data_IF_232739216652
#
_entry.id   IF_232739216652
#
_cell.length_a   1.000
_cell.length_b   1.000
_cell.length_c   1.000
_cell.angle_alpha   90.00
_cell.angle_beta   90.00
_cell.angle_gamma   90.00
#
_symmetry.space_group_name_H-M   'P 1'
#
loop_
_entity.id
_entity.type
_entity.pdbx_description
1 polymer ?
#
# COMPACT_ATOMS: atom_id res chain seq x y z
N UNK A 1 8.03 3.49 13.70
CA UNK A 1 8.32 1.73 12.69
C UNK A 1 9.25 0.91 14.04
N UNK A 2 10.61 1.45 13.64
CA UNK A 2 11.61 0.56 14.15
C UNK A 2 10.66 0.17 16.48
N UNK A 3 10.33 1.12 16.55
CA UNK A 3 10.03 1.12 18.20
C UNK A 3 8.42 -0.23 18.44
N UNK A 4 7.98 -0.73 16.81
CA UNK A 4 6.92 -1.54 16.90
C UNK A 4 7.78 -2.94 16.74
N UNK A 5 8.46 -2.63 15.77
CA UNK A 5 9.69 -4.11 15.22
C UNK A 5 10.21 -4.27 16.49
N UNK A 6 10.49 -3.68 17.55
CA UNK A 6 11.39 -3.64 18.70
C UNK A 6 10.41 -4.55 19.94
N UNK A 7 9.56 -4.21 19.66
CA UNK A 7 8.60 -4.45 20.78
C UNK A 7 7.53 -5.55 20.70
N UNK A 8 7.32 -5.72 19.18
CA UNK A 8 5.78 -6.44 18.89
C UNK A 8 6.47 -7.55 17.77
N UNK A 9 7.56 -8.11 18.19
CA UNK A 9 7.68 -9.68 17.57
C UNK A 9 6.95 -10.66 17.03
N UNK A 10 5.33 -10.58 17.13
CA UNK A 10 4.45 -11.31 16.77
C UNK A 10 3.81 -10.51 16.06
N UNK A 11 3.71 -9.19 15.47
CA UNK A 11 2.86 -8.15 14.69
C UNK A 11 2.67 -8.67 13.26
N UNK A 12 1.85 -9.35 12.68
CA UNK A 12 0.97 -10.02 11.84
C UNK A 12 -0.02 -9.09 10.76
N UNK A 13 -0.13 -8.24 11.60
CA UNK A 13 -1.31 -7.04 10.77
C UNK A 13 -1.19 -5.71 11.47
N UNK A 14 -1.44 -5.17 10.61
CA UNK A 14 -1.22 -3.54 10.60
C UNK A 14 -2.53 -3.11 9.74
N UNK A 15 -2.88 -1.91 10.86
CA UNK A 15 -4.42 -1.05 9.95
C UNK A 15 -3.87 0.24 10.09
N UNK A 16 -3.78 0.83 9.29
CA UNK A 16 -3.57 2.25 9.36
C UNK A 16 -4.48 3.38 8.79
N UNK A 17 -4.74 4.31 8.89
CA UNK A 17 -5.61 5.61 8.15
C UNK A 17 -4.12 6.56 8.27
N UNK A 18 -3.87 7.08 6.86
CA UNK A 18 -2.77 8.17 6.86
C UNK A 18 -2.11 8.03 5.39
N UNK A 19 -1.89 9.41 5.59
CA UNK A 19 -0.87 9.06 4.07
C UNK A 19 0.11 8.07 4.06
N UNK A 20 -0.03 7.56 2.91
CA UNK A 20 1.39 6.09 2.59
C UNK A 20 1.80 7.47 1.17
N UNK A 21 3.03 7.55 1.67
CA UNK A 21 4.23 7.87 0.83
C UNK A 21 5.28 7.25 1.09
N UNK A 22 6.14 7.57 -0.18
CA UNK A 22 7.58 6.50 -0.52
C UNK A 22 8.53 6.33 0.91
N UNK A 23 8.05 7.54 2.21
CA UNK A 23 9.49 7.30 3.26
C UNK A 23 8.68 5.66 4.44
N UNK A 24 7.27 6.43 4.36
CA UNK A 24 6.42 5.81 5.00
C UNK A 24 6.12 4.04 4.70
N UNK A 25 6.11 3.78 3.37
CA UNK A 25 6.27 2.07 2.70
C UNK A 25 7.33 2.04 2.49
N UNK A 26 8.93 2.46 2.37
CA UNK A 26 10.15 2.11 2.53
C UNK A 26 10.21 1.80 4.28
N UNK A 27 10.00 2.59 5.24
CA UNK A 27 10.02 2.57 6.32
C UNK A 27 9.01 1.25 7.01
N UNK A 28 8.12 1.32 6.38
CA UNK A 28 7.34 0.02 7.08
C UNK A 28 7.77 -1.25 6.49
N UNK A 29 8.43 -1.68 5.22
CA UNK A 29 9.18 -2.75 4.64
C UNK A 29 10.14 -2.88 5.16
N UNK A 30 11.42 -2.03 5.48
CA UNK A 30 12.47 -2.04 6.15
C UNK A 30 12.32 -2.94 7.70
N UNK A 31 11.01 -2.53 8.73
CA UNK A 31 11.11 -2.43 9.75
C UNK A 31 9.94 -3.68 10.52
N UNK A 32 8.93 -3.72 9.68
CA UNK A 32 7.64 -5.00 9.31
C UNK A 32 7.82 -5.95 8.42
N UNK A 33 8.88 -6.85 7.48
CA UNK A 33 9.23 -7.38 6.65
C UNK A 33 8.32 -8.56 6.39
N UNK A 34 7.57 -8.99 7.71
CA UNK A 34 6.87 -10.28 8.02
C UNK A 34 5.52 -10.14 8.03
N UNK A 35 4.99 -8.76 7.95
CA UNK A 35 3.57 -8.66 7.83
C UNK A 35 2.93 -9.51 6.65
N UNK A 36 1.73 -10.09 7.13
CA UNK A 36 1.26 -10.86 6.52
C UNK A 36 -0.39 -9.91 5.80
N UNK A 37 -0.52 -8.65 7.59
CA UNK A 37 -1.74 -8.56 7.02
C UNK A 37 -1.75 -6.26 6.91
N UNK A 38 -1.84 -5.83 5.82
CA UNK A 38 -1.76 -4.27 5.68
C UNK A 38 -3.11 -3.58 5.19
N UNK A 39 -3.45 -3.18 5.93
CA UNK A 39 -4.83 -1.80 6.05
C UNK A 39 -4.73 -0.72 5.62
N UNK A 40 -4.78 0.00 4.89
CA UNK A 40 -4.15 1.57 4.07
C UNK A 40 -5.57 1.68 3.73
N UNK A 41 -6.77 2.39 4.96
CA UNK A 41 -7.91 2.81 4.26
C UNK A 41 -7.96 4.25 4.27
N UNK A 42 -8.91 4.92 3.51
CA UNK A 42 -8.85 5.99 3.49
C UNK A 42 -7.89 7.14 3.79
N UNK A 43 -7.13 6.46 2.82
CA UNK A 43 -6.23 7.46 2.66
C UNK A 43 -5.27 7.97 1.62
N UNK A 44 -4.11 9.06 1.22
CA UNK A 44 -3.27 9.49 -0.12
C UNK A 44 -2.83 8.26 -0.04
N UNK A 45 -2.66 8.00 -1.51
CA UNK A 45 -1.67 7.09 -1.79
C UNK A 45 -0.83 6.92 -2.91
N UNK A 46 0.99 7.38 -2.91
CA UNK A 46 1.19 7.41 -3.81
C UNK A 46 1.82 6.01 -4.38
N UNK A 47 1.33 5.82 -5.43
CA UNK A 47 1.57 4.98 -6.85
C UNK A 47 3.28 4.16 -6.24
N UNK A 48 4.08 4.81 -6.51
CA UNK A 48 5.67 4.56 -5.95
C UNK A 48 5.36 3.97 -4.58
N UNK A 49 4.90 4.23 -3.65
CA UNK A 49 4.85 3.22 -2.16
C UNK A 49 4.20 2.03 -1.99
N UNK A 50 3.09 2.31 -3.17
CA UNK A 50 2.08 0.59 -3.10
C UNK A 50 3.48 0.10 -4.06
N UNK A 51 4.10 0.31 -4.84
CA UNK A 51 5.55 -0.50 -5.70
C UNK A 51 6.36 -0.98 -4.34
N UNK A 52 6.84 -0.40 -3.76
CA UNK A 52 7.78 -0.69 -2.63
C UNK A 52 6.87 -1.49 -1.54
N UNK A 53 5.47 -1.57 -1.22
CA UNK A 53 4.90 -2.04 -0.45
C UNK A 53 4.98 -3.91 -0.51
N UNK A 54 4.15 -3.82 -2.34
CA UNK A 54 4.58 -4.87 -2.66
C UNK A 54 6.11 -5.83 -3.07
N UNK A 55 7.01 -5.08 -3.26
CA UNK A 55 8.13 -5.40 -3.27
C UNK A 55 9.12 -6.18 -1.84
N UNK A 56 8.83 -5.17 -0.84
CA UNK A 56 9.46 -5.44 0.46
C UNK A 56 8.56 -6.33 1.40
N UNK A 57 7.47 -6.50 1.23
CA UNK A 57 6.31 -7.24 2.50
C UNK A 57 6.52 -8.43 1.24
N UNK A 58 7.20 -9.57 1.62
CA UNK A 58 7.18 -10.63 0.42
C UNK A 58 6.30 -11.78 0.94
N UNK A 59 5.70 -11.29 2.66
CA UNK A 59 4.68 -12.30 3.29
C UNK A 59 3.62 -11.89 3.24
N UNK A 60 3.32 -10.64 2.43
CA UNK A 60 1.91 -10.21 2.53
C UNK A 60 0.55 -10.82 1.77
N UNK A 61 0.30 -11.49 2.50
CA UNK A 61 -1.16 -12.06 2.42
C UNK A 61 -2.46 -11.46 1.42
N UNK A 62 -2.68 -10.13 2.58
CA UNK A 62 -3.40 -9.39 2.51
C UNK A 62 -3.48 -7.68 2.35
N UNK A 63 -3.58 -7.16 1.70
CA UNK A 63 -3.66 -6.06 0.87
C UNK A 63 -4.86 -5.03 1.14
N UNK A 64 -5.19 -4.24 1.94
CA UNK A 64 -6.39 -3.60 1.84
C UNK A 64 -6.04 -1.99 1.34
N UNK A 65 -6.70 -1.33 0.56
CA UNK A 65 -6.41 -0.13 -0.29
C UNK A 65 -7.70 1.11 -0.16
N UNK A 66 -8.86 0.03 0.13
CA UNK A 66 -10.09 0.36 -0.05
C UNK A 66 -10.39 1.97 0.54
N UNK A 67 -11.06 3.06 -0.56
CA UNK A 67 -11.17 4.17 -0.39
C UNK A 67 -9.98 5.25 0.01
N UNK A 68 -8.83 4.39 -0.73
CA UNK A 68 -7.89 5.73 -1.04
C UNK A 68 -7.57 6.04 -2.16
N UNK A 69 -7.11 7.57 -2.04
CA UNK A 69 -6.64 8.42 -3.29
C UNK A 69 -5.52 7.93 -3.41
N UNK A 70 -5.26 7.18 -4.95
CA UNK A 70 -4.21 7.49 -5.33
C UNK A 70 -3.54 8.34 -6.41
N UNK A 71 -2.15 8.75 -6.16
CA UNK A 71 -1.61 9.54 -6.80
C UNK A 71 -0.48 9.42 -7.07
N UNK A 72 -0.31 10.02 -8.23
CA UNK A 72 1.49 10.37 -9.29
C UNK A 72 1.70 11.43 -8.76
N UNK A 73 3.42 11.12 -8.30
CA UNK A 73 4.08 12.06 -8.33
C UNK A 73 5.34 12.36 -9.28
N UNK A 74 4.98 12.85 -10.35
CA UNK A 74 6.04 13.19 -11.51
C UNK A 74 7.36 13.81 -10.96
N UNK A 75 8.50 13.94 -11.32
CA UNK A 75 9.26 15.01 -11.07
C UNK A 75 9.09 16.40 -11.35
N UNK A 76 9.55 17.58 -10.87
CA UNK A 76 9.42 18.70 -10.99
C UNK A 76 9.61 18.87 -12.20
N UNK A 77 8.88 20.45 -12.92
CA UNK A 77 7.80 20.89 -12.65
C UNK A 77 6.43 20.15 -12.53
N UNK A 78 6.17 18.93 -12.94
CA UNK A 78 5.06 18.77 -13.21
C UNK A 78 4.49 18.29 -12.15
N UNK A 79 2.66 19.18 -12.30
CA UNK A 79 2.27 18.87 -10.89
C UNK A 79 1.71 16.89 -10.50
N UNK A 80 1.78 16.52 -9.09
CA UNK A 80 0.70 15.59 -9.25
C UNK A 80 -0.50 15.21 -9.42
N UNK A 81 -0.60 14.07 -9.73
CA UNK A 81 -1.89 13.63 -10.46
C UNK A 81 -2.67 12.89 -9.80
N UNK A 82 -3.77 12.93 -9.69
CA UNK A 82 -4.71 11.60 -9.25
C UNK A 82 -5.09 10.31 -10.38
N UNK A 83 -4.61 9.33 -9.55
CA UNK A 83 -5.10 8.26 -10.54
C UNK A 83 -6.71 7.67 -10.30
N UNK A 84 -7.47 7.53 -12.04
CA UNK A 84 -8.55 7.10 -11.42
C UNK A 84 -8.28 5.63 -11.77
N UNK A 85 -7.40 4.60 -11.67
CA UNK A 85 -7.03 3.17 -12.01
C UNK A 85 -5.80 3.21 -11.09
N UNK A 86 -5.58 1.76 -10.99
CA UNK A 86 -4.26 1.15 -10.80
C UNK A 86 -3.47 0.39 -11.72
N UNK A 87 -2.27 1.14 -11.90
CA UNK A 87 -1.19 0.68 -12.95
C UNK A 87 -1.22 -0.67 -13.33
N UNK A 88 -1.16 -1.36 -14.83
CA UNK A 88 -0.71 -2.67 -14.93
C UNK A 88 0.42 -3.38 -14.06
N UNK A 89 1.19 -2.83 -13.82
CA UNK A 89 2.17 -3.01 -13.23
C UNK A 89 2.62 -3.73 -11.71
N UNK A 90 1.47 -2.31 -11.09
CA UNK A 90 1.05 -2.52 -10.00
C UNK A 90 0.02 -3.93 -9.41
N UNK A 91 -0.65 -4.17 -10.71
CA UNK A 91 -1.75 -5.26 -10.32
C UNK A 91 -1.03 -6.24 -10.70
N UNK A 92 0.03 -6.18 -11.44
CA UNK A 92 0.87 -7.83 -11.89
C UNK A 92 1.32 -8.09 -10.76
N UNK A 93 2.07 -7.23 -10.01
CA UNK A 93 2.61 -7.55 -8.42
C UNK A 93 1.38 -8.03 -7.09
N UNK A 94 0.69 -7.16 -7.49
CA UNK A 94 -0.70 -7.66 -6.80
C UNK A 94 -0.94 -8.82 -6.98
N UNK A 95 -1.30 -9.58 -7.98
CA UNK A 95 -1.67 -10.61 -8.50
C UNK A 95 -1.66 -11.61 -7.48
N UNK A 96 0.26 -11.51 -7.05
CA UNK A 96 0.78 -12.80 -6.05
C UNK A 96 -0.08 -12.39 -5.16
N UNK A 97 -0.66 -11.93 -4.15
CA UNK A 97 -1.33 -11.60 -3.10
C UNK A 97 -3.12 -12.56 -3.12
N UNK A 98 -2.94 -12.99 -2.22
CA UNK A 98 -4.37 -14.22 -1.82
C UNK A 98 -5.40 -12.99 -1.72
N UNK A 99 -5.39 -11.78 -1.15
CA UNK A 99 -6.63 -11.40 -1.18
C UNK A 99 -5.76 -9.29 -1.65
N UNK A 100 -6.02 -9.03 -2.37
CA UNK A 100 -5.81 -7.65 -2.72
C UNK A 100 -7.20 -6.62 -3.08
N UNK A 101 -7.62 -5.80 -1.47
CA UNK A 101 -8.85 -5.39 -1.88
C UNK A 101 -9.00 -3.63 -2.16
N UNK A 102 -9.72 -3.07 -3.04
CA UNK A 102 -9.43 -1.67 -3.90
C UNK A 102 -10.92 -1.60 -4.18
N UNK A 103 -11.16 -0.12 -3.88
CA UNK A 103 -12.39 0.38 -4.68
C UNK A 103 -11.88 1.28 -5.79
N UNK A 104 -11.05 0.76 -6.58
CA UNK A 104 -10.81 1.62 -7.98
C UNK A 104 -11.14 0.60 -8.94
N UNK A 105 -11.86 -1.06 -8.87
CA UNK A 105 -12.21 -1.38 -10.02
C UNK A 105 -13.80 -1.20 -10.08
N UNK A 106 -14.02 -0.88 -11.03
CA UNK A 106 -15.52 -0.41 -11.59
C UNK A 106 -16.57 -1.43 -11.35
N UNK A 107 -16.07 -2.92 -11.04
CA UNK A 107 -16.92 -4.06 -11.00
C UNK A 107 -17.71 -4.22 -9.63
N UNK A 108 -17.29 -3.32 -8.68
CA UNK A 108 -17.86 -3.73 -7.36
C UNK A 108 -18.21 -2.07 -7.10
N UNK A 109 -20.11 -2.06 -7.04
CA UNK A 109 -20.83 -0.94 -6.34
C UNK A 109 -20.70 -0.79 -4.98
N UNK A 110 -20.17 -1.73 -4.20
CA UNK A 110 -19.76 -1.43 -2.34
C UNK A 110 -18.32 -2.35 -1.82
N UNK A 111 -17.34 -1.34 -1.61
CA UNK A 111 -16.77 -2.15 -0.39
C UNK A 111 -17.67 -1.27 0.76
#
# INVERSE_FOLDING_TARGET
MEEIAKNCKRLSALKIMGPCDILFASTLAAFLPNLKVLSIRCSILVGDALIILLDGLQQLEVLNISHCLLIEVPPPPAPKKVLNQIGGSILQKASSLPNFITCMNQSRVMC
#
